data_IF_839597432499
#
_entry.id   IF_839597432499
#
_cell.length_a   1.000
_cell.length_b   1.000
_cell.length_c   1.000
_cell.angle_alpha   90.00
_cell.angle_beta   90.00
_cell.angle_gamma   90.00
#
_symmetry.space_group_name_H-M   'P 1'
#
loop_
_entity.id
_entity.type
_entity.pdbx_description
1 polymer ?
#
# COMPACT_ATOMS: atom_id res chain seq x y z
N UNK A 1 12.36 -16.59 -8.36
CA UNK A 1 12.08 -14.92 -8.23
C UNK A 1 13.16 -13.67 -8.14
N UNK A 2 13.19 -13.06 -9.00
CA UNK A 2 13.87 -11.45 -8.52
C UNK A 2 13.65 -10.77 -7.55
N UNK A 3 14.56 -10.58 -6.06
CA UNK A 3 14.29 -10.14 -4.72
C UNK A 3 13.71 -8.76 -5.18
N UNK A 4 13.97 -8.04 -6.20
CA UNK A 4 13.56 -6.55 -6.41
C UNK A 4 11.77 -6.64 -6.83
N UNK A 5 11.53 -7.83 -7.46
CA UNK A 5 9.83 -8.12 -8.42
C UNK A 5 9.18 -8.42 -6.91
N UNK A 6 9.42 -9.20 -5.82
CA UNK A 6 9.11 -9.36 -4.45
C UNK A 6 8.77 -7.68 -3.66
N UNK A 7 9.56 -7.26 -3.56
CA UNK A 7 9.79 -5.90 -3.16
C UNK A 7 8.48 -4.69 -3.67
N UNK A 8 9.07 -4.64 -4.87
CA UNK A 8 7.57 -4.00 -5.61
C UNK A 8 6.48 -3.94 -5.83
N UNK A 9 5.91 -5.51 -5.43
CA UNK A 9 4.88 -6.16 -5.82
C UNK A 9 4.26 -5.83 -4.01
N UNK A 10 5.36 -5.64 -3.21
CA UNK A 10 4.93 -5.17 -1.77
C UNK A 10 4.40 -3.90 -1.41
N UNK A 11 5.39 -2.35 -2.55
CA UNK A 11 5.07 -1.64 -2.74
C UNK A 11 3.66 -1.25 -3.43
N UNK A 12 3.40 -1.85 -4.06
CA UNK A 12 2.46 -1.71 -4.96
C UNK A 12 1.32 -1.75 -4.17
N UNK A 13 1.40 -3.11 -3.47
CA UNK A 13 0.12 -3.55 -2.17
C UNK A 13 -0.36 -2.06 -1.37
N UNK A 14 0.82 -1.96 -0.94
CA UNK A 14 0.71 -0.58 -0.18
C UNK A 14 0.03 0.80 -0.81
N UNK A 15 0.33 0.88 -1.73
CA UNK A 15 0.08 1.65 -2.82
C UNK A 15 -1.79 1.49 -2.50
N UNK A 16 -2.29 0.42 -3.80
CA UNK A 16 -3.58 -0.18 -4.02
C UNK A 16 -4.24 0.05 -2.17
N UNK A 17 -3.66 -0.16 -1.42
CA UNK A 17 -4.16 -0.13 -0.11
C UNK A 17 -4.84 1.56 0.83
N UNK A 18 -3.48 2.54 0.26
CA UNK A 18 -3.75 3.85 0.59
C UNK A 18 -4.91 4.27 -0.12
N UNK A 19 -5.05 4.23 -1.59
CA UNK A 19 -6.33 4.39 -2.61
C UNK A 19 -7.70 4.09 -1.66
N UNK A 20 -7.69 2.89 -1.45
CA UNK A 20 -8.64 2.50 -0.71
C UNK A 20 -9.09 3.12 0.63
N UNK A 21 -8.17 3.06 1.45
CA UNK A 21 -8.66 3.58 2.85
C UNK A 21 -8.75 5.45 2.23
N UNK A 22 -8.02 6.04 1.71
CA UNK A 22 -8.43 7.23 0.95
C UNK A 22 -9.69 7.72 1.02
N UNK A 23 -10.33 6.81 -0.32
CA UNK A 23 -11.57 6.36 -0.49
C UNK A 23 -12.91 6.49 0.51
N UNK A 24 -12.44 5.15 1.29
CA UNK A 24 -13.58 4.94 2.56
C UNK A 24 -13.41 6.41 3.49
N UNK A 25 -12.39 7.12 3.60
CA UNK A 25 -12.26 7.90 4.63
C UNK A 25 -12.88 8.99 4.40
N UNK A 26 -12.80 9.25 2.71
CA UNK A 26 -13.69 10.97 2.42
C UNK A 26 -15.57 10.09 2.36
N UNK A 27 -15.79 8.86 2.08
CA UNK A 27 -16.80 8.20 2.12
C UNK A 27 -17.89 8.45 3.46
N UNK A 28 -16.94 8.32 4.45
CA UNK A 28 -17.48 8.55 6.13
C UNK A 28 -17.59 10.18 6.27
N UNK A 29 -16.70 11.21 5.57
CA UNK A 29 -16.46 12.65 5.54
C UNK A 29 -17.90 13.23 4.38
N UNK A 30 -18.05 12.46 3.87
CA UNK A 30 -18.94 12.98 2.91
C UNK A 30 -20.05 13.90 3.27
N UNK A 31 -20.22 15.33 2.53
CA UNK A 31 -21.65 15.98 2.61
C UNK A 31 -22.71 14.69 1.79
N UNK A 32 -23.86 14.72 2.38
CA UNK A 32 -24.97 14.10 1.68
C UNK A 32 -25.34 14.99 0.16
N UNK A 33 -24.98 16.28 -0.37
CA UNK A 33 -25.33 16.66 -1.33
C UNK A 33 -23.92 16.88 -2.29
N UNK A 34 -22.54 16.11 -2.13
CA UNK A 34 -21.87 15.81 -2.93
C UNK A 34 -22.72 15.00 -4.08
N UNK A 35 -21.41 15.25 -5.33
CA UNK A 35 -21.48 14.95 -6.34
C UNK A 35 -20.99 13.43 -5.89
N UNK A 36 -21.59 12.32 -7.02
CA UNK A 36 -20.88 10.76 -7.11
C UNK A 36 -19.61 10.55 -7.90
N UNK A 37 -18.17 10.95 -6.82
CA UNK A 37 -16.69 11.41 -7.55
C UNK A 37 -15.48 10.56 -6.93
N UNK A 38 -14.86 10.79 -7.63
CA UNK A 38 -13.49 10.02 -6.48
C UNK A 38 -13.38 11.70 -5.99
N UNK A 39 -13.37 11.52 -5.09
CA UNK A 39 -12.47 13.36 -4.04
C UNK A 39 -11.96 12.44 -2.93
N UNK A 40 -11.33 13.47 -2.59
CA UNK A 40 -9.98 13.19 -1.52
C UNK A 40 -10.16 14.63 -0.63
N UNK A 41 -10.57 14.34 0.60
CA UNK A 41 -10.52 15.18 1.37
C UNK A 41 -9.61 15.80 1.71
N UNK A 42 -8.37 15.28 1.86
CA UNK A 42 -7.30 16.28 1.60
C UNK A 42 -5.76 15.90 0.90
N UNK A 43 -5.71 16.13 -0.21
CA UNK A 43 -4.72 16.01 -1.12
C UNK A 43 -2.72 15.55 -0.31
N UNK A 44 -2.96 16.55 0.84
CA UNK A 44 -1.50 16.53 1.32
C UNK A 44 -1.70 15.85 2.50
N UNK A 45 -2.71 15.37 3.16
CA UNK A 45 -2.99 13.44 4.05
C UNK A 45 -2.56 12.67 3.01
N UNK A 46 -3.37 12.46 2.16
CA UNK A 46 -3.49 11.71 1.03
C UNK A 46 -2.03 11.30 0.60
N UNK A 47 -0.96 12.09 -0.02
CA UNK A 47 0.44 11.97 -0.04
C UNK A 47 0.86 11.49 0.74
N UNK A 48 0.83 11.86 2.08
CA UNK A 48 1.37 11.03 2.99
C UNK A 48 1.75 9.64 3.63
N UNK A 49 0.14 9.63 3.65
CA UNK A 49 -0.16 8.15 4.09
C UNK A 49 0.07 7.18 2.58
N UNK A 50 0.16 7.96 1.81
CA UNK A 50 0.57 6.56 0.44
C UNK A 50 1.30 6.74 0.83
N UNK A 51 2.72 7.36 0.80
CA UNK A 51 4.39 7.72 1.12
C UNK A 51 4.34 6.75 2.03
N UNK A 52 4.03 6.74 3.49
CA UNK A 52 4.14 5.32 4.58
C UNK A 52 3.76 4.21 4.26
N UNK A 53 2.11 3.91 3.89
CA UNK A 53 1.73 2.18 3.30
C UNK A 53 2.47 2.10 2.12
N UNK A 54 2.85 2.65 1.24
CA UNK A 54 4.46 2.69 0.10
C UNK A 54 5.72 1.61 1.17
N UNK A 55 5.82 2.80 2.02
CA UNK A 55 7.00 2.34 2.65
C UNK A 55 7.00 0.54 3.63
N UNK A 56 6.11 1.03 4.12
CA UNK A 56 5.47 -0.24 4.90
C UNK A 56 5.61 -1.49 3.99
N UNK A 57 4.73 -1.62 2.52
CA UNK A 57 4.81 -2.38 1.80
C UNK A 57 6.13 -2.52 1.34
N UNK A 58 6.88 -1.86 1.09
CA UNK A 58 8.30 -2.37 0.22
C UNK A 58 8.97 -3.05 1.83
N UNK A 59 9.12 -2.61 3.12
CA UNK A 59 9.37 -3.19 3.97
C UNK A 59 9.16 -4.96 4.49
N UNK A 60 7.55 -5.25 4.16
CA UNK A 60 6.89 -6.34 4.19
C UNK A 60 7.21 -6.89 3.09
N UNK A 61 7.60 -6.82 1.63
CA UNK A 61 7.92 -7.35 0.62
C UNK A 61 9.60 -7.45 0.98
N UNK A 62 10.03 -7.16 1.21
CA UNK A 62 11.32 -7.50 1.88
C UNK A 62 11.76 -8.32 2.80
N UNK A 63 10.96 -7.61 3.71
CA UNK A 63 10.77 -9.39 4.86
C UNK A 63 10.54 -10.49 4.76
N UNK A 64 9.47 -10.46 3.46
CA UNK A 64 8.81 -11.99 2.86
C UNK A 64 10.11 -12.72 2.14
N UNK A 65 10.83 -11.95 1.35
CA UNK A 65 11.71 -12.41 0.68
C UNK A 65 13.05 -12.78 1.28
N UNK A 66 13.40 -12.13 2.25
CA UNK A 66 13.96 -12.92 3.57
C UNK A 66 14.29 -14.22 4.00
N UNK A 67 12.87 -14.86 4.46
CA UNK A 67 12.60 -15.64 4.95
C UNK A 67 11.97 -16.31 3.63
N UNK A 68 11.40 -16.36 2.84
CA UNK A 68 11.49 -17.33 1.19
C UNK A 68 13.32 -17.39 0.87
N UNK A 69 14.21 -16.83 1.58
CA UNK A 69 15.56 -16.86 1.11
C UNK A 69 15.93 -17.59 2.04
N UNK A 70 15.42 -17.78 3.24
CA UNK A 70 15.86 -18.98 4.59
C UNK A 70 14.92 -19.86 4.31
N UNK A 71 14.02 -20.33 3.89
CA UNK A 71 13.44 -20.94 3.70
C UNK A 71 14.15 -22.23 2.21
N UNK A 72 14.04 -21.66 1.78
CA UNK A 72 14.98 -22.28 -0.05
C UNK A 72 16.28 -22.40 0.00
N UNK A 73 17.15 -22.44 1.30
CA UNK A 73 18.44 -22.50 1.77
C UNK A 73 18.21 -23.95 2.37
N UNK A 74 17.34 -24.00 3.13
CA UNK A 74 16.87 -24.96 4.41
C UNK A 74 16.03 -26.81 3.99
N UNK A 75 15.78 -26.20 2.63
CA UNK A 75 15.47 -27.46 2.12
C UNK A 75 16.32 -28.18 0.94
N UNK A 76 17.81 -27.61 0.99
CA UNK A 76 18.92 -28.58 -0.21
C UNK A 76 19.87 -28.58 1.55
#
# INVERSE_FOLDING_TARGET
MKKTLIIIIGGVIGFLYSLIDSVVSYADTAPLDDEIGFEIASWKVFILESLLCISVGLLVGWIIFLFLKKVIKKKI
#
